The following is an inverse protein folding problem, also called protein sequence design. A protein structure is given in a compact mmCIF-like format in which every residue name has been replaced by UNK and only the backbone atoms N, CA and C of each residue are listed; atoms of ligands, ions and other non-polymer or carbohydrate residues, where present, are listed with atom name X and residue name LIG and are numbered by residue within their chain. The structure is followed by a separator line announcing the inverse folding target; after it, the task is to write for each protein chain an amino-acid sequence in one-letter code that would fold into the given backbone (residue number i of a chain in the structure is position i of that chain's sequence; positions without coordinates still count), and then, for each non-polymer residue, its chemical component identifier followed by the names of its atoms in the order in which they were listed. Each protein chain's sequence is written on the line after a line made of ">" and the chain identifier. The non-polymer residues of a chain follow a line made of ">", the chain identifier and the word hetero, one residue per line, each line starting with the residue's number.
data_IF_963161756732
#
_entry.id   IF_963161756732
#
_cell.length_a   1.000
_cell.length_b   1.000
_cell.length_c   1.000
_cell.angle_alpha   90.00
_cell.angle_beta   90.00
_cell.angle_gamma   90.00
#
_symmetry.space_group_name_H-M   'P 1'
#
loop_
_entity.id
_entity.type
_entity.pdbx_description
1 polymer ?
#
# COMPACT_ATOMS: atom_id res chain seq x y z
N UNK A 1 -12.19 16.07 1.49
CA UNK A 1 -13.07 15.06 0.82
C UNK A 1 -12.08 14.37 0.15
N UNK A 2 -10.68 14.54 -0.09
CA UNK A 2 -9.97 13.43 -0.91
C UNK A 2 -9.40 12.49 -0.08
N UNK A 3 -8.79 13.22 1.24
CA UNK A 3 -7.94 12.60 2.26
C UNK A 3 -8.41 11.42 3.26
N UNK A 4 -9.83 11.71 3.33
CA UNK A 4 -10.11 10.47 4.18
C UNK A 4 -10.57 9.25 2.99
N UNK A 5 -10.87 9.71 1.51
CA UNK A 5 -10.87 8.60 0.62
C UNK A 5 -9.71 7.89 0.38
N UNK A 6 -8.87 8.36 0.47
CA UNK A 6 -7.19 7.88 0.26
C UNK A 6 -7.31 6.51 1.44
N UNK A 7 -7.05 7.78 3.24
CA UNK A 7 -7.11 7.00 4.20
C UNK A 7 -7.53 5.73 4.01
N UNK A 8 -9.24 5.59 3.59
CA UNK A 8 -10.03 4.54 3.67
C UNK A 8 -9.48 3.37 3.09
N UNK A 9 -8.72 3.85 1.50
CA UNK A 9 -8.59 3.26 0.76
C UNK A 9 -7.15 2.27 1.20
N UNK A 10 -6.06 2.71 1.85
CA UNK A 10 -4.86 2.69 2.20
C UNK A 10 -5.14 1.68 3.15
N UNK A 11 -6.45 1.91 4.35
CA UNK A 11 -6.04 1.31 5.69
C UNK A 11 -7.13 0.00 5.41
N UNK A 12 -8.37 -0.28 4.22
CA UNK A 12 -8.43 -1.34 3.19
C UNK A 12 -7.55 -2.17 2.94
N UNK A 13 -6.64 -1.90 2.41
CA UNK A 13 -5.73 -2.53 1.64
C UNK A 13 -3.84 -3.14 2.70
N UNK A 14 -3.98 -2.23 3.50
CA UNK A 14 -3.18 -2.80 4.99
C UNK A 14 -3.67 -3.60 5.75
N UNK A 15 -4.71 -3.87 5.89
CA UNK A 15 -5.38 -4.19 6.86
C UNK A 15 -5.38 -6.19 6.87
N UNK A 16 -5.31 -6.39 5.89
CA UNK A 16 -4.91 -7.66 5.55
C UNK A 16 -3.60 -7.86 6.37
N UNK A 17 -2.77 -7.24 6.12
CA UNK A 17 -1.16 -7.74 6.66
C UNK A 17 -0.84 -7.47 8.03
N UNK A 18 -1.60 -6.18 8.82
CA UNK A 18 -2.00 -6.40 10.05
C UNK A 18 -3.08 -7.45 11.03
N UNK A 19 -3.64 -7.81 10.16
CA UNK A 19 -4.89 -9.01 10.60
C UNK A 19 -3.79 -10.69 10.32
N UNK A 20 -2.94 -10.15 9.59
CA UNK A 20 -2.40 -12.07 9.39
C UNK A 20 -1.06 -11.91 10.18
N UNK A 21 -0.88 -10.75 10.73
CA UNK A 21 0.68 -10.67 11.75
C UNK A 21 1.75 -10.19 11.61
N UNK A 22 1.69 -9.86 9.96
CA UNK A 22 3.07 -9.68 9.38
C UNK A 22 3.49 -8.11 9.91
N UNK A 23 2.45 -7.63 10.19
CA UNK A 23 2.85 -6.20 10.48
C UNK A 23 1.85 -6.03 12.12
N UNK A 24 2.83 -5.21 12.90
CA UNK A 24 2.28 -4.50 14.26
C UNK A 24 0.86 -3.21 14.36
N UNK A 25 0.49 -3.23 15.04
CA UNK A 25 -0.84 -1.93 14.66
C UNK A 25 -0.02 -0.94 14.99
N UNK A 26 1.04 -0.77 15.14
CA UNK A 26 1.86 0.72 15.21
C UNK A 26 2.33 0.69 14.06
N UNK A 27 2.68 -0.39 13.12
CA UNK A 27 3.47 -0.25 12.20
C UNK A 27 2.12 -0.03 11.01
N UNK A 28 1.33 -0.26 11.24
CA UNK A 28 0.25 -0.15 10.08
C UNK A 28 -0.18 1.19 10.28
N UNK A 29 -0.54 1.84 11.81
CA UNK A 29 -0.89 3.03 11.42
C UNK A 29 0.32 4.11 11.11
N UNK A 30 1.65 3.76 11.21
CA UNK A 30 2.69 4.50 10.66
C UNK A 30 2.73 4.09 9.13
N UNK A 31 2.58 3.21 8.36
CA UNK A 31 2.01 2.90 7.03
C UNK A 31 1.12 3.45 6.43
N UNK A 32 -0.21 3.55 7.07
CA UNK A 32 -1.41 4.15 6.81
C UNK A 32 -1.14 5.65 6.87
N UNK A 33 -0.50 6.45 7.69
CA UNK A 33 -0.07 7.52 7.92
C UNK A 33 1.35 8.41 7.09
N UNK A 34 2.14 7.59 6.60
CA UNK A 34 2.96 7.94 5.50
C UNK A 34 2.85 7.71 4.49
N UNK A 35 1.88 6.77 3.83
CA UNK A 35 1.40 6.59 2.47
C UNK A 35 0.38 7.86 2.10
N UNK A 36 -0.20 8.16 3.27
CA UNK A 36 -1.39 8.94 2.88
C UNK A 36 -0.57 10.28 2.97
N UNK A 37 0.00 10.97 3.76
CA UNK A 37 1.27 11.76 3.01
C UNK A 37 1.79 12.25 2.12
N UNK A 38 2.32 11.03 1.82
CA UNK A 38 2.98 10.98 -0.03
C UNK A 38 2.05 11.20 -1.17
N UNK A 39 0.92 10.13 -0.77
CA UNK A 39 -0.18 10.10 -2.00
C UNK A 39 -0.76 11.86 -1.78
N UNK A 40 -1.24 12.33 -0.75
CA UNK A 40 -1.35 14.20 -0.77
C UNK A 40 -0.32 15.07 -1.49
N UNK A 41 1.22 14.84 -0.92
CA UNK A 41 2.34 15.57 -1.34
C UNK A 41 2.27 15.36 -2.97
N UNK A 42 2.03 14.86 -3.35
CA UNK A 42 2.35 14.48 -4.74
C UNK A 42 0.96 14.88 -5.85
N UNK A 43 0.02 14.86 -4.98
CA UNK A 43 -1.19 14.82 -5.76
C UNK A 43 -2.21 15.87 -5.58
N UNK A 44 -1.81 17.18 -4.40
CA UNK A 44 -2.93 18.21 -3.95
C UNK A 44 -3.73 18.89 -5.25
N UNK A 45 -2.93 18.37 -6.38
CA UNK A 45 -3.23 19.34 -7.80
C UNK A 45 -3.98 18.00 -8.82
N UNK A 46 -3.98 17.13 -8.71
CA UNK A 46 -4.44 16.12 -9.85
C UNK A 46 -5.76 15.94 -9.50
N UNK A 47 -6.81 15.89 -10.27
CA UNK A 47 -8.06 16.25 -10.51
C UNK A 47 -8.60 14.24 -10.39
N UNK A 48 -7.99 13.46 -10.14
CA UNK A 48 -8.71 12.31 -10.51
C UNK A 48 -7.53 11.05 -10.17
N UNK A 49 -7.85 10.03 -9.67
CA UNK A 49 -6.91 8.91 -8.84
C UNK A 49 -6.70 7.83 -9.97
N UNK A 50 -6.48 7.98 -11.15
CA UNK A 50 -5.71 6.98 -11.91
C UNK A 50 -4.43 6.51 -11.97
N UNK A 51 -3.76 7.48 -11.43
CA UNK A 51 -2.21 7.12 -11.60
C UNK A 51 -2.06 6.57 -10.19
N UNK A 52 -3.12 6.78 -9.16
CA UNK A 52 -2.88 5.62 -8.09
C UNK A 52 -3.03 4.17 -8.00
N UNK A 53 -3.49 4.16 -8.76
CA UNK A 53 -4.23 2.54 -9.81
C UNK A 53 -3.27 1.96 -10.20
N UNK A 54 -2.60 2.98 -11.27
CA UNK A 54 -1.13 2.69 -12.15
C UNK A 54 -0.10 2.58 -11.08
N UNK A 55 0.50 3.06 -10.48
CA UNK A 55 0.96 3.03 -9.16
C UNK A 55 1.05 1.42 -7.97
N UNK A 56 -0.45 1.41 -7.59
CA UNK A 56 -0.82 0.42 -6.89
C UNK A 56 -0.74 -0.67 -7.70
N UNK A 57 -0.97 -0.76 -9.03
CA UNK A 57 -0.63 -1.71 -9.86
C UNK A 57 0.91 -2.08 -10.02
N UNK A 58 1.81 -1.25 -10.16
CA UNK A 58 3.52 -1.10 -10.11
C UNK A 58 3.99 -2.34 -9.14
N UNK A 59 3.23 -1.46 -7.76
CA UNK A 59 3.67 -2.31 -6.38
C UNK A 59 3.27 -3.22 -5.85
N UNK A 60 1.93 -3.45 -6.64
CA UNK A 60 1.32 -5.17 -6.65
C UNK A 60 1.95 -6.19 -7.32
N UNK A 61 2.69 -5.93 -8.72
CA UNK A 61 3.15 -6.88 -9.36
C UNK A 61 4.72 -6.95 -8.67
N UNK A 62 5.36 -5.99 -8.14
CA UNK A 62 6.42 -5.92 -7.39
C UNK A 62 6.61 -6.93 -6.07
N UNK A 63 5.42 -6.95 -5.39
CA UNK A 63 4.65 -7.70 -3.99
C UNK A 63 4.90 -9.22 -4.41
N UNK A 64 4.23 -9.49 -5.57
CA UNK A 64 4.04 -10.65 -6.04
C UNK A 64 5.69 -11.60 -6.43
N UNK A 65 5.89 -10.95 -7.45
CA UNK A 65 8.05 -10.95 -7.59
C UNK A 65 8.21 -11.28 -6.34
N UNK A 66 8.42 -10.32 -5.42
CA UNK A 66 9.30 -11.11 -4.24
C UNK A 66 8.44 -12.35 -3.32
N UNK A 67 7.59 -12.75 -3.63
CA UNK A 67 6.99 -13.71 -3.05
C UNK A 67 7.23 -14.83 -3.92
N UNK A 68 7.28 -14.54 -5.16
CA UNK A 68 7.75 -15.79 -5.92
C UNK A 68 9.58 -16.05 -5.92
N UNK A 69 10.30 -15.17 -5.56
CA UNK A 69 11.50 -15.19 -5.48
C UNK A 69 12.01 -15.22 -3.88
N UNK A 70 11.09 -15.25 -3.30
CA UNK A 70 11.67 -16.17 -1.73
C UNK A 70 10.68 -17.49 -1.96
N UNK A 71 9.71 -18.14 -2.42
CA UNK A 71 9.60 -19.33 -2.20
C UNK A 71 10.35 -20.02 -3.53
N UNK A 72 10.87 -19.47 -4.57
CA UNK A 72 11.95 -20.66 -4.70
C UNK A 72 13.32 -20.52 -4.16
N UNK A 73 14.15 -19.49 -3.07
CA UNK A 73 14.82 -19.97 -2.42
C UNK A 73 14.82 -20.94 -1.03
N UNK A 74 13.21 -21.11 -0.94
CA UNK A 74 12.83 -22.67 -0.04
C UNK A 74 12.71 -23.78 -0.76
N UNK A 75 13.06 -23.83 -1.71
CA UNK A 75 12.93 -25.19 -2.69
C UNK A 75 13.80 -25.58 -2.61
N UNK A 76 14.67 -25.29 -2.63
CA UNK A 76 16.69 -25.27 -2.62
C UNK A 76 17.25 -25.79 -1.35
#
# INVERSE_FOLDING_TARGET
>A
MVIKKVEAYIKEHIRPLCKSGVITVDQYRWAVGKTTEKVMKYHSKEKTANFLIKEGEKVKKLAEQYIEAAQQKTKT
#
